data_IF_423848289485
#
_entry.id   IF_423848289485
#
_cell.length_a   1.000
_cell.length_b   1.000
_cell.length_c   1.000
_cell.angle_alpha   90.00
_cell.angle_beta   90.00
_cell.angle_gamma   90.00
#
_symmetry.space_group_name_H-M   'P 1'
#
loop_
_entity.id
_entity.type
_entity.pdbx_description
1 polymer ?
#
# COMPACT_ATOMS: atom_id res chain seq x y z
N UNK A 1 17.24 70.87 -40.93
CA UNK A 1 16.03 70.25 -40.48
C UNK A 1 16.07 69.09 -39.36
N UNK A 2 16.45 69.29 -37.98
CA UNK A 2 15.91 68.67 -36.87
C UNK A 2 15.03 67.73 -36.87
N UNK A 3 14.86 66.06 -36.35
CA UNK A 3 14.02 65.63 -35.89
C UNK A 3 14.37 64.66 -34.82
N UNK A 4 14.50 65.24 -33.73
CA UNK A 4 14.79 64.65 -32.54
C UNK A 4 13.89 63.30 -32.28
N UNK A 5 14.26 62.33 -31.19
CA UNK A 5 13.86 61.33 -30.78
C UNK A 5 12.33 61.44 -30.00
N UNK A 6 11.64 59.99 -30.17
CA UNK A 6 11.50 59.78 -28.61
C UNK A 6 11.99 57.94 -29.15
N UNK A 7 12.87 57.81 -28.12
CA UNK A 7 12.89 56.41 -27.33
C UNK A 7 11.76 56.08 -26.31
N UNK A 8 11.20 55.05 -27.08
CA UNK A 8 9.98 54.75 -26.23
C UNK A 8 11.18 53.43 -25.60
N UNK A 9 11.31 54.43 -24.22
CA UNK A 9 11.92 52.87 -23.09
C UNK A 9 10.81 52.18 -22.98
N UNK A 10 10.79 50.91 -23.23
CA UNK A 10 10.50 50.12 -22.79
C UNK A 10 10.64 49.41 -21.37
N UNK A 11 10.23 49.57 -20.42
CA UNK A 11 10.32 49.28 -19.31
C UNK A 11 9.75 47.47 -19.39
N UNK A 12 10.81 46.37 -19.34
CA UNK A 12 10.51 45.34 -19.09
C UNK A 12 9.02 44.44 -17.97
N UNK A 13 8.54 44.44 -18.05
CA UNK A 13 7.62 43.54 -16.92
C UNK A 13 7.76 42.66 -16.69
N UNK A 14 8.90 42.67 -15.89
CA UNK A 14 9.65 42.03 -14.42
C UNK A 14 8.26 41.51 -13.47
N UNK A 15 8.10 39.91 -13.33
CA UNK A 15 7.81 39.83 -11.88
C UNK A 15 7.79 40.16 -10.60
N UNK A 16 7.05 40.99 -10.29
CA UNK A 16 7.35 41.86 -8.61
C UNK A 16 8.10 40.71 -7.72
N UNK A 17 8.87 41.21 -6.65
CA UNK A 17 9.44 40.46 -5.78
C UNK A 17 8.67 39.76 -4.98
N UNK A 18 7.54 40.66 -4.88
CA UNK A 18 6.48 39.82 -3.84
C UNK A 18 5.69 38.64 -4.58
N UNK A 19 5.18 39.06 -5.79
CA UNK A 19 4.82 37.59 -6.85
C UNK A 19 5.40 36.56 -6.81
N UNK A 20 6.77 36.36 -7.00
CA UNK A 20 8.00 35.47 -6.99
C UNK A 20 7.98 34.79 -5.44
N UNK A 21 7.99 35.65 -4.15
CA UNK A 21 7.95 35.17 -3.17
C UNK A 21 6.60 34.22 -2.84
N UNK A 22 5.56 34.84 -3.22
CA UNK A 22 4.46 34.15 -3.19
C UNK A 22 4.32 32.76 -3.90
N UNK A 23 4.03 32.79 -5.42
CA UNK A 23 4.76 31.88 -6.00
C UNK A 23 5.33 30.30 -5.18
N UNK A 24 6.63 30.98 -5.08
CA UNK A 24 7.39 30.33 -4.52
C UNK A 24 6.87 29.82 -3.05
N UNK A 25 6.63 30.44 -2.13
CA UNK A 25 5.89 29.84 -1.14
C UNK A 25 5.08 28.91 -0.97
N UNK A 26 3.70 29.13 -1.89
CA UNK A 26 2.68 28.07 -2.22
C UNK A 26 3.46 27.00 -2.91
N UNK A 27 4.31 27.00 -3.75
CA UNK A 27 5.40 25.80 -4.34
C UNK A 27 5.96 24.43 -2.71
N UNK A 28 6.69 25.99 -2.00
CA UNK A 28 7.34 25.09 -1.46
C UNK A 28 6.32 24.17 -0.20
N UNK A 29 4.94 24.81 0.07
CA UNK A 29 4.01 24.14 0.94
C UNK A 29 3.51 22.82 0.27
N UNK A 30 2.83 22.94 -1.08
CA UNK A 30 2.66 22.03 -2.05
C UNK A 30 3.81 20.99 -1.97
N UNK A 31 4.74 21.07 -2.03
CA UNK A 31 6.20 19.97 -2.45
C UNK A 31 6.22 18.91 -1.30
N UNK A 32 6.32 20.14 -0.29
CA UNK A 32 6.50 19.08 1.06
C UNK A 32 5.16 18.54 2.00
N UNK A 33 3.66 19.08 1.72
CA UNK A 33 2.55 18.14 1.80
C UNK A 33 2.41 16.96 1.20
N UNK A 34 2.92 17.16 -0.58
CA UNK A 34 2.18 16.27 -1.21
C UNK A 34 3.15 15.07 -1.62
N UNK A 35 4.50 15.34 -1.34
CA UNK A 35 5.13 14.08 -1.88
C UNK A 35 7.20 14.58 -1.70
N UNK A 36 6.93 15.73 -1.30
CA UNK A 36 8.79 15.32 -0.92
C UNK A 36 9.10 15.97 0.50
N UNK A 37 8.45 15.85 1.53
CA UNK A 37 8.90 15.28 2.57
C UNK A 37 9.64 13.61 1.90
N UNK A 38 10.77 13.61 2.29
CA UNK A 38 11.70 12.07 1.85
C UNK A 38 11.23 11.20 3.20
N UNK A 39 10.17 11.37 3.43
CA UNK A 39 9.52 9.74 4.35
C UNK A 39 8.74 8.81 3.25
N UNK A 40 9.15 8.57 2.70
CA UNK A 40 8.59 7.21 1.62
C UNK A 40 7.70 6.34 2.89
N UNK A 41 6.67 6.22 3.08
CA UNK A 41 5.98 5.62 3.78
C UNK A 41 6.72 4.06 3.37
N UNK A 42 7.13 3.58 4.54
CA UNK A 42 7.17 1.92 4.57
C UNK A 42 6.76 1.41 5.24
N UNK A 43 6.35 0.15 5.02
CA UNK A 43 5.42 -1.10 5.85
C UNK A 43 6.40 -1.31 6.60
N UNK A 44 6.04 -2.35 7.97
CA UNK A 44 7.17 -2.60 8.44
C UNK A 44 6.81 -4.00 8.38
N UNK A 45 8.29 -4.11 8.29
CA UNK A 45 9.25 -5.59 8.16
C UNK A 45 8.13 -6.50 8.80
N UNK A 46 7.62 -7.58 7.85
CA UNK A 46 6.73 -8.76 8.35
C UNK A 46 7.85 -9.75 8.26
N UNK A 47 8.59 -10.97 9.55
CA UNK A 47 9.29 -11.58 9.89
C UNK A 47 8.89 -12.85 9.07
N UNK A 48 7.41 -13.31 8.91
CA UNK A 48 6.73 -14.59 8.67
C UNK A 48 5.48 -14.15 8.79
N UNK A 49 5.09 -14.58 7.35
CA UNK A 49 3.53 -14.50 6.98
C UNK A 49 2.84 -15.96 6.98
N UNK A 50 1.95 -16.34 8.16
CA UNK A 50 1.56 -17.68 8.25
C UNK A 50 0.25 -18.07 7.77
N UNK A 51 0.39 -18.86 6.27
CA UNK A 51 -1.20 -19.16 5.73
C UNK A 51 -1.14 -20.59 6.46
N UNK A 52 -2.90 -20.45 6.44
CA UNK A 52 -3.50 -22.14 7.05
C UNK A 52 -4.38 -22.09 6.66
N UNK A 53 -4.53 -23.74 6.37
CA UNK A 53 -5.03 -24.58 5.17
C UNK A 53 -6.15 -24.95 5.74
N UNK A 54 -7.70 -25.14 5.80
CA UNK A 54 -8.94 -25.05 6.52
C UNK A 54 -8.84 -27.03 6.46
N UNK A 55 -7.56 -27.47 5.86
CA UNK A 55 -7.69 -29.11 5.84
C UNK A 55 -6.49 -29.30 6.76
N UNK A 56 -6.39 -30.75 7.90
CA UNK A 56 -5.49 -31.38 8.24
C UNK A 56 -4.15 -32.11 7.12
N UNK A 57 -4.44 -31.79 6.09
CA UNK A 57 -3.59 -32.27 5.29
C UNK A 57 -3.20 -31.10 4.01
N UNK A 58 -1.77 -30.73 3.47
CA UNK A 58 -1.77 -29.55 2.59
C UNK A 58 -1.67 -30.90 1.13
N UNK A 59 -1.44 -30.28 -0.26
CA UNK A 59 -1.44 -30.40 -1.46
C UNK A 59 -2.79 -30.58 -1.76
N UNK A 60 -3.66 -29.97 -1.34
CA UNK A 60 -5.19 -29.70 -1.78
C UNK A 60 -5.58 -28.76 -2.36
N UNK A 61 -6.48 -28.57 -3.29
CA UNK A 61 -7.35 -27.74 -4.19
C UNK A 61 -7.32 -26.82 -3.43
N UNK A 62 -7.74 -26.65 -2.38
CA UNK A 62 -7.91 -25.14 -1.56
C UNK A 62 -6.27 -24.85 -1.10
N UNK A 63 -5.48 -25.62 -1.16
CA UNK A 63 -4.14 -24.72 -1.37
C UNK A 63 -3.50 -23.74 -2.47
N UNK A 64 -4.17 -24.14 -3.60
CA UNK A 64 -3.86 -23.87 -4.96
C UNK A 64 -3.43 -22.30 -4.87
N UNK A 65 -4.08 -21.48 -4.33
CA UNK A 65 -4.09 -20.11 -4.54
C UNK A 65 -2.59 -19.65 -4.23
N UNK A 66 -2.33 -20.17 -2.95
CA UNK A 66 -0.99 -19.89 -2.55
C UNK A 66 0.34 -20.73 -3.21
N UNK A 67 -0.22 -21.76 -3.99
CA UNK A 67 1.18 -22.18 -4.27
C UNK A 67 1.34 -21.63 -6.15
N UNK A 68 0.31 -21.10 -6.57
CA UNK A 68 0.15 -20.37 -7.73
C UNK A 68 1.18 -18.91 -7.78
N UNK A 69 0.64 -18.34 -6.46
CA UNK A 69 0.99 -16.96 -5.84
C UNK A 69 2.58 -17.29 -5.88
N UNK A 70 3.05 -18.34 -5.21
CA UNK A 70 4.21 -18.46 -4.74
C UNK A 70 5.05 -18.85 -6.17
N UNK A 71 4.61 -19.54 -6.86
CA UNK A 71 5.28 -19.99 -8.47
C UNK A 71 5.47 -19.20 -9.06
N UNK A 72 4.14 -17.81 -9.32
CA UNK A 72 4.21 -16.31 -9.69
C UNK A 72 5.07 -15.52 -9.17
N UNK A 73 5.80 -15.55 -8.45
CA UNK A 73 7.03 -14.77 -7.24
C UNK A 73 6.02 -13.28 -6.70
N UNK A 74 4.93 -13.58 -6.68
CA UNK A 74 3.62 -12.59 -5.91
C UNK A 74 4.00 -12.23 -4.56
N UNK A 75 4.98 -12.77 -3.35
CA UNK A 75 5.06 -12.92 -2.53
C UNK A 75 6.49 -11.75 -2.46
N UNK A 76 7.44 -11.63 -3.60
CA UNK A 76 8.11 -11.19 -3.60
C UNK A 76 9.37 -11.61 -2.25
N UNK A 77 10.13 -10.93 -1.75
CA UNK A 77 10.68 -11.54 -0.08
C UNK A 77 9.91 -11.25 0.77
N UNK A 78 8.71 -11.42 1.05
CA UNK A 78 7.74 -11.87 1.99
C UNK A 78 8.70 -13.86 2.83
N UNK A 79 8.60 -13.60 4.06
CA UNK A 79 9.02 -15.00 4.12
C UNK A 79 7.54 -15.67 4.28
N UNK A 80 6.68 -16.72 3.69
CA UNK A 80 5.79 -17.10 3.83
C UNK A 80 6.11 -18.62 4.03
N UNK A 81 5.10 -19.05 4.98
CA UNK A 81 4.74 -20.57 5.50
C UNK A 81 3.29 -20.67 4.93
N UNK A 82 3.17 -22.40 4.67
CA UNK A 82 1.95 -23.07 4.03
C UNK A 82 1.63 -24.16 5.60
N UNK A 83 0.65 -23.69 6.60
CA UNK A 83 0.72 -24.69 7.18
C UNK A 83 -0.92 -25.63 7.52
N UNK A 84 -1.08 -27.28 7.55
CA UNK A 84 -2.03 -27.52 8.00
C UNK A 84 -3.08 -26.82 8.55
N UNK A 85 -3.98 -26.95 8.43
CA UNK A 85 -5.00 -26.63 9.98
C UNK A 85 -5.72 -27.85 10.48
N UNK A 86 -6.15 -27.45 11.67
CA UNK A 86 -6.60 -28.94 12.10
C UNK A 86 -8.04 -29.03 11.22
N UNK A 87 -8.44 -30.58 11.43
CA UNK A 87 -9.68 -30.94 10.52
C UNK A 87 -10.94 -29.98 11.20
N UNK A 88 -10.73 -29.35 11.17
CA UNK A 88 -12.23 -28.18 11.54
C UNK A 88 -12.53 -26.77 10.89
N UNK A 89 -13.40 -26.83 9.94
CA UNK A 89 -13.60 -26.15 8.60
C UNK A 89 -13.42 -24.37 8.98
N UNK A 90 -13.79 -24.32 10.56
CA UNK A 90 -13.32 -22.57 11.12
C UNK A 90 -11.90 -22.91 11.32
N UNK A 91 -10.97 -23.50 11.55
CA UNK A 91 -9.94 -23.19 11.94
C UNK A 91 -9.11 -22.13 11.14
N UNK A 92 -9.30 -22.00 9.97
CA UNK A 92 -8.68 -21.00 9.63
C UNK A 92 -9.43 -19.17 10.01
N UNK A 93 -10.37 -19.32 10.16
CA UNK A 93 -10.72 -17.87 10.98
C UNK A 93 -10.55 -17.67 12.42
N UNK A 94 -10.58 -18.68 13.11
CA UNK A 94 -9.92 -18.97 14.35
C UNK A 94 -8.75 -18.99 14.54
N UNK A 95 -8.38 -18.93 13.67
CA UNK A 95 -6.46 -18.92 13.85
C UNK A 95 -5.85 -17.70 13.50
N UNK A 96 -6.82 -16.96 12.77
CA UNK A 96 -6.42 -15.74 12.61
C UNK A 96 -6.83 -14.72 13.51
N UNK A 97 -8.44 -14.71 14.08
CA UNK A 97 -8.67 -13.97 14.79
C UNK A 97 -7.48 -14.34 16.10
N UNK A 98 -7.14 -14.90 16.32
CA UNK A 98 -6.19 -15.34 17.46
C UNK A 98 -4.72 -15.11 17.14
N UNK A 99 -4.35 -14.64 16.08
CA UNK A 99 -2.56 -14.10 15.57
C UNK A 99 -2.31 -15.61 15.66
N UNK A 100 -2.74 -16.25 15.41
CA UNK A 100 -1.61 -17.88 14.99
C UNK A 100 -1.63 -18.09 13.50
N UNK A 101 -2.11 -17.72 12.45
CA UNK A 101 -2.38 -17.53 11.08
C UNK A 101 -2.64 -16.41 10.87
N UNK A 102 -1.65 -15.67 9.52
CA UNK A 102 -2.13 -14.01 9.29
C UNK A 102 -3.31 -14.27 7.79
N UNK A 103 -3.31 -15.64 7.26
CA UNK A 103 -4.35 -15.88 6.41
C UNK A 103 -4.62 -16.88 6.00
N UNK A 104 -5.94 -16.97 5.67
CA UNK A 104 -6.67 -18.35 5.73
C UNK A 104 -7.60 -18.52 4.83
N UNK A 105 -8.06 -19.80 4.05
CA UNK A 105 -9.24 -19.60 3.17
C UNK A 105 -10.45 -20.36 3.23
N UNK A 106 -11.34 -19.64 4.06
CA UNK A 106 -12.91 -20.30 4.57
C UNK A 106 -13.20 -20.10 3.58
N UNK A 107 -14.50 -21.04 3.25
CA UNK A 107 -15.87 -21.05 2.68
C UNK A 107 -16.48 -19.47 2.66
N UNK A 108 -17.47 -18.76 2.05
CA UNK A 108 -18.24 -17.64 2.53
C UNK A 108 -19.29 -17.88 3.40
N UNK A 109 -19.71 -19.71 3.43
CA UNK A 109 -20.18 -19.39 4.80
C UNK A 109 -19.58 -19.34 6.16
N UNK A 110 -18.38 -19.68 6.63
CA UNK A 110 -17.65 -19.68 7.29
C UNK A 110 -17.46 -18.04 7.72
N UNK A 111 -16.58 -18.00 6.59
CA UNK A 111 -16.41 -16.49 6.69
C UNK A 111 -17.38 -15.42 7.15
N UNK A 112 -18.52 -15.47 6.69
CA UNK A 112 -19.68 -14.64 7.31
C UNK A 112 -20.31 -15.03 8.81
N UNK A 113 -19.90 -16.89 8.86
CA UNK A 113 -20.19 -16.77 10.64
C UNK A 113 -19.32 -16.02 11.19
N UNK A 114 -17.93 -16.06 10.85
CA UNK A 114 -16.88 -15.47 11.87
C UNK A 114 -16.88 -14.30 11.93
N UNK A 115 -17.42 -13.57 10.97
CA UNK A 115 -17.92 -11.82 11.24
C UNK A 115 -19.04 -11.76 12.36
N UNK A 116 -20.17 -12.53 12.43
CA UNK A 116 -21.02 -12.54 12.90
C UNK A 116 -21.21 -12.95 14.75
N UNK A 117 -19.48 -13.85 14.70
CA UNK A 117 -19.42 -14.35 16.26
C UNK A 117 -18.20 -13.36 16.58
N UNK A 118 -17.91 -12.15 15.95
CA UNK A 118 -16.49 -11.43 16.84
C UNK A 118 -15.41 -11.58 15.96
N UNK A 119 -15.16 -12.74 15.28
CA UNK A 119 -13.58 -13.37 15.07
C UNK A 119 -12.82 -12.48 13.70
#
# INVERSE_FOLDING_TARGET
MTNDNPIHSSAPAGISRRYFLQVTAAGVVTTTALGASGLKARAAAYEKFTWISPRGTLEVLDDYPYWSAKKAGYFGDLATDMQPGPSDGTATVKFVDVGQADMGFPSPGVFSFAIQNGM
#
